data_IF_013904987678
#
_entry.id   IF_013904987678
#
_cell.length_a   1.000
_cell.length_b   1.000
_cell.length_c   1.000
_cell.angle_alpha   90.00
_cell.angle_beta   90.00
_cell.angle_gamma   90.00
#
_symmetry.space_group_name_H-M   'P 1'
#
loop_
_entity.id
_entity.type
_entity.pdbx_description
1 polymer ?
#
# COMPACT_ATOMS: atom_id res chain seq x y z
N UNK A 1 9.31 32.88 7.65
CA UNK A 1 8.00 32.35 8.22
C UNK A 1 9.25 31.60 9.28
N UNK A 2 8.66 32.52 10.72
CA UNK A 2 9.54 32.48 11.74
C UNK A 2 8.82 31.53 12.70
N UNK A 3 9.81 30.20 12.90
CA UNK A 3 9.72 29.19 13.80
C UNK A 3 10.23 29.08 14.71
N UNK A 4 9.32 29.27 16.30
CA UNK A 4 10.04 29.36 17.47
C UNK A 4 10.09 28.18 18.08
N UNK A 5 11.65 27.71 18.86
CA UNK A 5 11.68 26.57 19.43
C UNK A 5 12.84 26.45 20.68
N UNK A 6 12.13 26.02 21.66
CA UNK A 6 13.29 25.85 22.85
C UNK A 6 14.22 24.61 22.75
N UNK A 7 14.17 23.88 21.76
CA UNK A 7 15.24 22.51 21.93
C UNK A 7 15.85 23.03 21.07
N UNK A 8 16.89 21.91 21.26
CA UNK A 8 17.87 22.30 20.52
C UNK A 8 17.63 22.06 19.23
N UNK A 9 18.98 22.64 18.11
CA UNK A 9 18.52 22.74 16.75
C UNK A 9 19.86 22.36 15.99
N UNK A 10 19.94 21.85 15.48
CA UNK A 10 21.20 21.49 13.64
C UNK A 10 21.25 22.15 12.62
N UNK A 11 21.41 22.75 12.47
CA UNK A 11 21.73 23.52 11.05
C UNK A 11 21.71 22.60 9.62
N UNK A 12 21.40 22.81 8.45
CA UNK A 12 21.45 21.72 7.58
C UNK A 12 21.70 22.56 6.41
N UNK A 13 21.83 22.00 5.42
CA UNK A 13 22.13 22.54 4.02
C UNK A 13 20.92 22.12 3.07
N UNK A 14 20.07 21.02 3.50
CA UNK A 14 19.23 20.63 2.72
C UNK A 14 17.27 20.16 2.62
N UNK A 15 17.89 21.30 4.55
CA UNK A 15 16.08 21.26 4.42
C UNK A 15 15.52 22.52 4.28
N UNK A 16 14.25 22.75 4.08
CA UNK A 16 13.42 23.78 3.93
C UNK A 16 13.20 24.74 5.06
N UNK A 17 13.38 24.31 6.04
CA UNK A 17 13.75 24.50 7.70
C UNK A 17 15.10 25.17 7.87
N UNK A 18 15.88 25.86 7.64
CA UNK A 18 17.17 26.15 8.30
C UNK A 18 17.92 25.87 9.25
N UNK A 19 16.61 25.21 9.89
CA UNK A 19 17.38 24.21 11.18
C UNK A 19 16.04 23.16 11.74
N UNK A 20 16.84 21.55 12.06
CA UNK A 20 15.81 20.47 12.30
C UNK A 20 15.87 20.76 13.84
N UNK A 21 14.36 20.59 14.06
CA UNK A 21 13.96 20.41 15.82
C UNK A 21 14.28 19.13 16.43
N UNK A 22 15.68 19.33 16.98
CA UNK A 22 16.02 18.50 17.71
C UNK A 22 15.53 17.85 18.87
N UNK A 23 14.09 16.91 18.39
CA UNK A 23 13.14 16.50 19.03
C UNK A 23 13.45 15.13 19.48
N UNK A 24 14.98 15.25 20.94
CA UNK A 24 14.95 13.85 21.94
C UNK A 24 14.40 11.89 21.63
N UNK A 25 14.78 11.14 20.34
CA UNK A 25 15.25 10.58 20.23
C UNK A 25 16.85 10.23 19.29
N UNK A 26 17.84 9.53 19.41
CA UNK A 26 19.13 9.41 18.79
C UNK A 26 18.80 9.08 17.31
N UNK A 27 18.23 8.47 17.23
CA UNK A 27 17.31 7.99 15.30
C UNK A 27 16.97 8.72 15.11
N UNK A 28 16.66 10.11 15.36
CA UNK A 28 15.77 11.13 14.28
C UNK A 28 17.12 12.03 13.94
N UNK A 29 17.77 12.38 14.61
CA UNK A 29 19.14 12.96 15.07
C UNK A 29 20.12 11.80 13.62
N UNK A 30 20.22 10.90 13.93
CA UNK A 30 21.15 10.51 13.05
C UNK A 30 20.50 10.21 11.80
N UNK A 31 19.54 9.69 11.14
CA UNK A 31 18.73 9.53 10.60
C UNK A 31 18.83 11.11 9.55
N UNK A 32 18.30 12.37 10.32
CA UNK A 32 18.80 13.42 9.59
C UNK A 32 20.16 14.10 9.05
N UNK A 33 21.35 13.48 9.56
CA UNK A 33 22.92 13.74 9.20
C UNK A 33 23.01 13.08 7.95
N UNK A 34 22.52 11.43 7.62
CA UNK A 34 22.06 10.86 6.69
C UNK A 34 21.55 11.97 5.50
N UNK A 35 20.45 12.05 5.61
CA UNK A 35 20.01 12.87 4.91
C UNK A 35 20.09 13.88 4.48
N UNK A 36 20.77 14.99 5.23
CA UNK A 36 21.54 16.37 4.68
C UNK A 36 22.68 15.85 3.63
N UNK A 37 23.28 14.73 4.06
CA UNK A 37 24.85 14.25 3.49
C UNK A 37 24.75 13.06 2.21
N UNK A 38 23.58 12.66 2.08
CA UNK A 38 23.71 12.32 1.10
C UNK A 38 23.40 13.14 -0.28
N UNK A 39 24.35 12.34 -1.04
CA UNK A 39 23.88 13.05 -2.67
C UNK A 39 22.51 13.47 -3.44
N UNK A 40 21.79 11.95 -2.98
CA UNK A 40 20.96 11.42 -3.59
C UNK A 40 19.25 11.97 -2.91
N UNK A 41 19.70 12.98 -2.06
CA UNK A 41 18.55 13.65 -1.29
C UNK A 41 18.64 15.28 -1.83
N UNK A 42 17.31 15.66 -2.33
CA UNK A 42 17.73 17.02 -2.89
C UNK A 42 17.40 17.66 -1.77
N UNK A 43 16.37 17.42 -1.25
CA UNK A 43 15.85 18.11 -0.30
C UNK A 43 14.86 16.95 1.08
N UNK A 44 15.20 17.71 2.37
CA UNK A 44 14.32 17.02 3.27
C UNK A 44 13.70 18.01 3.93
N UNK A 45 12.61 17.86 5.28
CA UNK A 45 11.52 18.51 5.83
C UNK A 45 11.67 17.16 6.99
N UNK A 46 11.87 18.00 8.44
CA UNK A 46 10.97 17.39 9.69
C UNK A 46 9.25 17.49 9.97
N UNK A 47 8.81 16.64 9.67
CA UNK A 47 7.64 17.00 9.74
C UNK A 47 6.52 17.43 10.79
N UNK A 48 7.33 18.34 11.60
CA UNK A 48 6.56 18.96 13.07
C UNK A 48 5.80 20.13 12.74
N UNK A 49 4.89 20.00 12.63
CA UNK A 49 4.01 21.03 12.64
C UNK A 49 4.05 22.22 10.84
N UNK A 50 3.50 20.41 10.55
CA UNK A 50 3.54 20.91 8.80
C UNK A 50 2.47 20.99 8.24
N UNK A 51 1.84 20.17 9.46
CA UNK A 51 -0.12 19.81 8.09
C UNK A 51 0.15 18.71 7.58
N UNK A 52 0.96 18.12 7.52
CA UNK A 52 1.01 17.13 6.85
C UNK A 52 0.97 15.53 7.35
N UNK A 53 -0.78 15.32 7.29
CA UNK A 53 -1.12 13.93 7.96
C UNK A 53 -1.98 12.69 7.12
N UNK A 54 -1.29 11.58 7.31
CA UNK A 54 -2.54 10.36 6.88
C UNK A 54 -3.52 9.95 7.47
N UNK A 55 -4.72 10.37 7.36
CA UNK A 55 -5.84 9.68 8.10
C UNK A 55 -5.88 8.52 8.34
N UNK A 56 -6.11 7.70 9.63
CA UNK A 56 -6.66 6.60 9.50
C UNK A 56 -7.66 6.25 10.49
N UNK A 57 -8.31 5.00 10.58
CA UNK A 57 -8.72 4.35 12.21
C UNK A 57 -8.34 3.23 12.49
N UNK A 58 -8.30 3.01 13.64
CA UNK A 58 -7.68 2.23 14.39
C UNK A 58 -8.83 2.01 15.77
N UNK A 59 -9.34 0.51 15.92
CA UNK A 59 -10.32 -0.07 16.76
C UNK A 59 -11.40 1.05 16.81
N UNK A 60 -11.83 1.55 15.32
CA UNK A 60 -13.38 2.47 15.21
C UNK A 60 -12.85 3.83 15.18
N UNK A 61 -12.14 3.89 15.62
CA UNK A 61 -11.39 5.76 16.12
C UNK A 61 -10.52 6.53 14.58
N UNK A 62 -11.24 7.41 14.42
CA UNK A 62 -10.22 8.16 13.36
C UNK A 62 -9.39 8.93 13.80
N UNK A 63 -8.15 8.48 13.67
CA UNK A 63 -6.40 9.09 13.75
C UNK A 63 -5.83 9.72 12.94
N UNK A 64 -4.96 10.30 13.25
CA UNK A 64 -4.04 11.30 12.00
C UNK A 64 -2.63 10.62 12.35
N UNK A 65 -2.23 9.80 11.40
CA UNK A 65 -0.31 9.51 11.22
C UNK A 65 0.45 10.95 10.78
N UNK A 66 1.03 11.18 11.75
CA UNK A 66 1.76 12.18 11.65
C UNK A 66 3.79 11.26 10.78
N UNK A 67 4.04 10.98 9.77
CA UNK A 67 5.27 10.61 9.56
C UNK A 67 6.38 11.67 10.50
N UNK A 68 7.66 11.01 10.16
CA UNK A 68 8.82 12.12 11.04
C UNK A 68 9.11 13.06 9.43
N UNK A 69 9.65 12.50 8.50
CA UNK A 69 10.03 12.92 7.18
C UNK A 69 9.83 13.15 6.33
N UNK A 70 9.41 14.32 5.16
CA UNK A 70 9.60 14.49 3.76
C UNK A 70 10.83 13.63 3.26
N UNK A 71 11.02 13.79 2.56
CA UNK A 71 12.58 13.40 1.51
C UNK A 71 12.50 13.75 -0.06
N UNK A 72 12.48 14.82 -0.62
CA UNK A 72 12.74 14.74 -2.10
C UNK A 72 13.93 13.81 -2.97
N UNK A 73 13.51 13.22 -3.65
CA UNK A 73 14.90 12.18 -4.07
C UNK A 73 15.08 12.12 -5.30
N UNK A 74 16.56 12.23 -6.08
CA UNK A 74 16.97 12.31 -7.28
C UNK A 74 17.10 11.04 -7.59
N UNK A 75 17.59 10.34 -8.43
CA UNK A 75 18.34 9.42 -9.36
C UNK A 75 19.14 9.83 -10.37
N UNK A 76 20.95 10.23 -9.84
CA UNK A 76 21.62 11.07 -11.11
C UNK A 76 21.11 12.58 -10.93
N UNK A 77 20.44 13.05 -12.09
CA UNK A 77 20.03 14.47 -12.15
C UNK A 77 18.89 14.94 -12.16
N UNK A 78 17.67 14.00 -12.37
CA UNK A 78 16.54 13.88 -12.22
C UNK A 78 16.21 13.53 -10.72
N UNK A 79 15.05 14.60 -10.61
CA UNK A 79 14.23 14.26 -9.54
C UNK A 79 13.12 12.68 -9.78
N UNK A 80 12.97 12.41 -8.80
CA UNK A 80 12.17 10.79 -9.21
C UNK A 80 10.74 10.91 -8.25
N UNK A 81 10.90 11.37 -7.36
CA UNK A 81 9.94 11.58 -6.41
C UNK A 81 10.34 12.14 -4.84
N UNK A 82 9.13 11.71 -3.96
CA UNK A 82 9.30 12.32 -2.33
C UNK A 82 9.10 10.47 -1.59
N UNK A 83 10.01 10.68 -0.73
CA UNK A 83 9.65 9.50 0.07
C UNK A 83 9.39 10.27 1.53
N UNK A 84 8.19 9.39 2.28
CA UNK A 84 7.56 9.28 3.89
C UNK A 84 8.59 8.53 4.25
N UNK A 85 9.40 8.81 5.07
CA UNK A 85 10.11 8.32 6.26
C UNK A 85 9.79 8.30 7.52
N UNK A 86 9.76 7.41 8.47
CA UNK A 86 9.15 7.05 9.41
C UNK A 86 10.47 6.34 10.34
N UNK A 87 11.14 7.05 11.12
CA UNK A 87 12.34 6.46 12.34
C UNK A 87 11.41 5.59 13.53
N UNK A 88 11.38 4.26 13.46
CA UNK A 88 10.83 3.80 14.34
C UNK A 88 11.20 3.88 16.04
N UNK A 89 9.59 3.93 16.65
CA UNK A 89 9.82 3.69 18.20
C UNK A 89 9.11 2.94 18.71
N UNK A 90 8.72 2.76 19.73
CA UNK A 90 7.58 1.61 19.74
C UNK A 90 6.19 2.18 19.96
N UNK A 91 5.59 1.30 19.34
CA UNK A 91 3.98 1.87 18.68
C UNK A 91 2.80 0.56 18.67
N UNK A 92 2.20 0.25 19.66
CA UNK A 92 1.20 -0.55 19.86
C UNK A 92 0.10 -0.56 18.07
N UNK A 93 -0.03 1.32 17.59
CA UNK A 93 -0.53 0.92 16.48
C UNK A 93 0.13 0.99 15.07
N UNK A 94 1.67 -0.05 15.11
CA UNK A 94 2.41 0.41 14.39
C UNK A 94 1.81 0.13 12.81
N UNK A 95 1.10 -1.15 12.76
CA UNK A 95 0.51 -1.56 11.65
C UNK A 95 -0.93 -0.92 10.88
N UNK A 96 -1.73 -0.52 11.79
CA UNK A 96 -2.86 0.46 11.06
C UNK A 96 -2.12 1.84 10.69
N UNK A 97 -1.13 2.39 10.90
CA UNK A 97 -0.23 3.39 10.63
C UNK A 97 0.33 3.11 9.03
N UNK A 98 1.15 1.89 9.22
CA UNK A 98 2.14 1.29 7.65
C UNK A 98 0.57 1.23 6.65
N UNK A 99 -0.22 0.45 7.09
CA UNK A 99 -1.06 0.15 6.15
C UNK A 99 -1.91 1.61 5.96
N UNK A 100 -2.05 2.43 6.87
CA UNK A 100 -2.73 3.55 6.05
C UNK A 100 -1.89 4.84 5.11
N UNK A 101 -0.62 4.49 5.62
CA UNK A 101 0.61 4.96 5.14
C UNK A 101 0.63 4.54 3.35
N UNK A 102 0.85 3.14 3.39
CA UNK A 102 0.84 2.63 2.26
C UNK A 102 -0.52 3.09 0.98
N UNK A 103 -1.75 2.87 1.99
CA UNK A 103 -2.98 3.21 0.78
C UNK A 103 -2.73 4.42 0.89
N UNK A 104 -2.61 5.27 1.57
CA UNK A 104 -2.53 7.07 0.96
C UNK A 104 -0.88 7.10 0.00
N UNK A 105 -0.43 6.54 -0.20
CA UNK A 105 1.05 6.26 -1.06
C UNK A 105 0.18 5.78 -2.79
N UNK A 106 -0.71 4.76 -2.45
CA UNK A 106 -0.70 4.31 -3.34
C UNK A 106 -2.04 5.08 -4.32
N UNK A 107 -2.94 5.67 -3.37
CA UNK A 107 -3.66 6.84 -3.58
C UNK A 107 -3.46 8.13 -4.67
N UNK A 108 -2.30 8.29 -3.92
CA UNK A 108 -1.69 9.77 -4.57
C UNK A 108 -0.96 9.50 -5.99
N UNK A 109 -0.58 7.90 -6.09
CA UNK A 109 0.78 8.17 -7.36
C UNK A 109 -0.48 7.50 -8.04
N UNK A 110 -1.44 6.83 -8.15
CA UNK A 110 -2.81 6.29 -9.14
C UNK A 110 -3.48 8.01 -9.84
N UNK A 111 -3.63 8.99 -8.77
CA UNK A 111 -4.00 9.88 -8.68
C UNK A 111 -2.88 10.74 -9.97
N UNK A 112 -1.95 10.60 -10.00
CA UNK A 112 -0.95 11.59 -10.72
C UNK A 112 0.02 12.54 -10.68
N UNK A 113 -1.26 13.58 -10.24
CA UNK A 113 -1.27 14.70 -9.69
C UNK A 113 -0.22 15.51 -8.94
N UNK A 114 0.59 15.01 -7.81
CA UNK A 114 1.18 15.18 -6.89
C UNK A 114 2.61 14.39 -7.10
N UNK A 115 3.27 14.00 -8.03
CA UNK A 115 4.41 13.49 -8.08
C UNK A 115 4.33 11.77 -7.82
N UNK A 116 5.53 10.86 -8.00
CA UNK A 116 5.54 9.94 -7.42
C UNK A 116 6.07 10.19 -6.04
N UNK A 117 5.22 8.96 -4.79
CA UNK A 117 5.74 8.73 -3.81
C UNK A 117 6.59 7.66 -3.05
N UNK A 118 6.63 7.08 -2.14
CA UNK A 118 6.79 5.89 -1.59
C UNK A 118 7.19 6.20 -0.29
N UNK A 119 7.00 5.11 0.74
CA UNK A 119 7.17 4.60 2.03
C UNK A 119 7.99 3.99 2.85
N UNK A 120 8.54 4.54 3.56
CA UNK A 120 9.48 3.44 4.16
C UNK A 120 9.47 3.84 5.84
N UNK A 121 9.82 2.90 6.85
CA UNK A 121 10.36 2.90 8.12
C UNK A 121 12.21 2.37 8.35
N UNK A 122 12.45 2.77 8.95
CA UNK A 122 13.57 3.03 9.33
C UNK A 122 13.90 2.56 10.74
N UNK A 123 14.96 1.69 11.48
CA UNK A 123 14.95 0.97 12.68
C UNK A 123 15.98 1.35 13.44
N UNK A 124 16.96 1.96 12.45
CA UNK A 124 18.14 2.28 12.97
C UNK A 124 19.12 2.95 11.62
N UNK A 125 19.40 4.46 12.32
CA UNK A 125 20.05 5.07 10.92
C UNK A 125 20.99 5.06 10.45
N UNK A 126 21.60 3.91 10.45
CA UNK A 126 22.96 3.72 9.49
C UNK A 126 22.02 2.51 7.99
N UNK A 127 20.94 2.43 8.62
CA UNK A 127 20.20 2.07 7.19
C UNK A 127 19.39 2.61 6.61
N UNK A 128 19.47 4.03 6.44
CA UNK A 128 19.06 5.36 5.88
C UNK A 128 19.62 4.79 4.34
N UNK A 129 20.62 4.89 3.81
CA UNK A 129 21.55 5.22 2.53
C UNK A 129 20.94 3.71 2.08
N UNK A 130 20.35 2.38 2.51
CA UNK A 130 19.90 1.38 1.76
C UNK A 130 18.55 1.62 1.70
N UNK A 131 17.62 2.58 2.65
CA UNK A 131 16.11 2.69 2.41
C UNK A 131 15.77 3.76 1.02
N UNK A 132 17.06 4.44 0.94
CA UNK A 132 16.88 5.86 0.14
C UNK A 132 17.59 5.14 -1.05
N UNK A 133 17.96 3.88 -1.19
CA UNK A 133 18.40 3.31 -2.66
C UNK A 133 17.23 2.00 -2.96
N UNK A 134 16.33 1.59 -1.70
CA UNK A 134 15.31 0.88 -2.65
C UNK A 134 14.54 2.24 -2.80
N UNK A 135 13.98 3.05 -2.10
CA UNK A 135 12.79 4.25 -2.24
C UNK A 135 13.29 4.59 -3.82
N UNK A 136 14.54 5.08 -4.47
CA UNK A 136 14.66 5.63 -5.78
C UNK A 136 14.47 4.63 -6.24
N UNK A 137 14.66 3.19 -6.30
CA UNK A 137 14.72 1.69 -7.14
C UNK A 137 13.00 2.00 -7.23
N UNK A 138 12.29 2.25 -6.43
CA UNK A 138 11.02 1.69 -6.16
C UNK A 138 10.56 3.20 -7.27
N UNK A 139 10.59 4.43 -7.34
CA UNK A 139 10.55 5.36 -7.53
C UNK A 139 10.77 5.68 -9.12
N UNK A 140 11.25 5.01 -9.19
CA UNK A 140 12.23 5.02 -11.25
C UNK A 140 11.97 3.48 -12.15
N UNK A 141 10.98 2.85 -11.06
CA UNK A 141 10.29 1.70 -12.05
C UNK A 141 9.32 2.00 -12.56
N UNK A 142 8.94 1.54 -13.75
CA UNK A 142 7.57 1.54 -13.84
C UNK A 142 6.21 1.28 -12.97
N UNK A 143 5.08 2.08 -12.81
CA UNK A 143 4.20 1.71 -11.80
C UNK A 143 3.48 0.56 -11.67
N UNK A 144 4.00 -0.11 -10.64
CA UNK A 144 3.47 -1.34 -10.36
C UNK A 144 1.90 -1.53 -10.46
N UNK A 145 1.40 -2.39 -11.62
CA UNK A 145 0.15 -2.83 -11.33
C UNK A 145 -0.63 -3.26 -10.44
N UNK A 146 -1.60 -2.13 -10.12
CA UNK A 146 -2.49 -2.49 -8.33
C UNK A 146 -2.83 -3.91 -8.30
N UNK A 147 -3.71 -4.45 -7.53
CA UNK A 147 -4.49 -4.97 -7.11
C UNK A 147 -5.67 -5.45 -7.51
N UNK A 148 -5.97 -4.15 -8.05
CA UNK A 148 -7.40 -3.62 -9.20
C UNK A 148 -6.80 -3.91 -10.82
N UNK A 149 -5.80 -3.99 -10.74
CA UNK A 149 -5.44 -4.53 -12.50
C UNK A 149 -5.48 -5.93 -12.60
N UNK A 150 -4.65 -6.31 -11.36
CA UNK A 150 -4.59 -7.58 -11.07
C UNK A 150 -6.56 -8.75 -10.99
N UNK A 151 -7.08 -8.06 -9.92
CA UNK A 151 -8.62 -8.42 -10.09
C UNK A 151 -9.06 -8.01 -11.54
N UNK A 152 -9.37 -7.31 -12.25
CA UNK A 152 -9.79 -6.97 -13.64
C UNK A 152 -9.15 -7.89 -14.49
N UNK A 153 -8.06 -8.27 -14.93
CA UNK A 153 -7.16 -9.10 -15.53
C UNK A 153 -7.80 -10.31 -15.13
N UNK A 154 -7.54 -10.88 -13.81
CA UNK A 154 -8.75 -11.90 -13.44
C UNK A 154 -10.05 -12.21 -13.56
N UNK A 155 -10.92 -11.14 -14.02
CA UNK A 155 -12.24 -11.10 -14.44
C UNK A 155 -12.04 -11.37 -15.90
N UNK A 156 -11.45 -11.15 -16.72
CA UNK A 156 -10.99 -11.04 -17.97
C UNK A 156 -10.89 -12.31 -17.98
N UNK A 157 -10.08 -12.79 -17.51
CA UNK A 157 -9.60 -14.65 -17.97
C UNK A 157 -10.56 -15.47 -17.13
N UNK A 158 -11.48 -14.95 -16.91
CA UNK A 158 -12.56 -16.15 -16.35
C UNK A 158 -13.35 -15.54 -17.46
N UNK A 159 -14.43 -14.56 -17.77
CA UNK A 159 -15.17 -14.64 -18.79
C UNK A 159 -14.28 -15.13 -19.89
N UNK A 160 -12.96 -15.15 -20.32
CA UNK A 160 -12.67 -15.81 -21.73
C UNK A 160 -12.48 -17.25 -21.51
N UNK A 161 -12.70 -18.03 -20.07
CA UNK A 161 -11.98 -19.03 -19.85
C UNK A 161 -13.88 -20.13 -20.29
N UNK A 162 -14.73 -19.53 -19.44
CA UNK A 162 -15.97 -19.70 -19.23
C UNK A 162 -17.31 -19.16 -20.17
N UNK A 163 -17.05 -18.06 -20.97
CA UNK A 163 -18.40 -17.60 -21.58
C UNK A 163 -19.56 -17.17 -20.83
N UNK A 164 -20.54 -18.02 -21.60
CA UNK A 164 -21.77 -17.79 -20.66
C UNK A 164 -21.93 -18.12 -19.90
N UNK A 165 -20.96 -19.28 -19.34
CA UNK A 165 -21.28 -20.41 -18.18
C UNK A 165 -20.78 -19.50 -16.93
N UNK A 166 -20.09 -18.33 -16.81
CA UNK A 166 -19.49 -17.42 -15.81
C UNK A 166 -20.91 -16.54 -15.29
N UNK A 167 -21.11 -16.68 -14.55
CA UNK A 167 -22.90 -15.89 -13.46
C UNK A 167 -21.56 -14.75 -13.03
N UNK A 168 -20.96 -14.41 -12.07
CA UNK A 168 -20.22 -13.63 -11.77
C UNK A 168 -18.76 -14.05 -11.17
N UNK A 169 -17.58 -12.95 -11.29
CA UNK A 169 -17.11 -12.84 -10.36
C UNK A 169 -17.24 -11.68 -9.20
N UNK A 170 -16.92 -12.51 -8.17
CA UNK A 170 -17.23 -11.95 -6.54
C UNK A 170 -16.09 -11.65 -5.59
N UNK A 171 -15.76 -10.22 -5.29
CA UNK A 171 -14.52 -10.11 -4.54
C UNK A 171 -15.02 -10.22 -3.31
N UNK A 172 -14.32 -10.69 -2.58
CA UNK A 172 -14.83 -10.81 -1.44
C UNK A 172 -13.86 -10.36 -0.26
N UNK A 173 -13.81 -11.09 1.19
CA UNK A 173 -12.78 -10.25 2.35
C UNK A 173 -12.61 -8.82 2.42
N UNK A 174 -11.08 -8.92 3.28
CA UNK A 174 -10.81 -7.96 3.40
C UNK A 174 -10.91 -6.25 2.55
N UNK A 175 -10.53 -7.03 1.22
CA UNK A 175 -10.31 -5.77 -0.06
C UNK A 175 -11.88 -5.51 -0.54
N UNK A 176 -12.89 -6.20 -0.26
CA UNK A 176 -14.26 -6.00 -0.31
C UNK A 176 -14.85 -5.09 0.25
N UNK A 177 -14.65 -5.19 1.98
CA UNK A 177 -15.21 -4.46 3.18
C UNK A 177 -14.40 -3.19 3.21
N UNK A 178 -12.86 -3.03 2.63
CA UNK A 178 -11.77 -1.78 2.64
C UNK A 178 -11.05 -1.72 4.01
N UNK A 179 -10.93 -3.04 5.11
CA UNK A 179 -10.00 -2.88 5.94
C UNK A 179 -9.00 -4.00 5.43
N UNK A 180 -8.66 -4.16 4.34
CA UNK A 180 -7.04 -4.48 3.61
C UNK A 180 -6.34 -3.58 4.12
N UNK A 181 -5.50 -4.76 4.70
CA UNK A 181 -3.99 -4.40 4.93
C UNK A 181 -2.94 -4.44 3.23
N UNK A 182 -2.09 -3.41 3.21
CA UNK A 182 -1.23 -3.16 1.81
C UNK A 182 -1.20 -4.75 0.98
N UNK A 183 -0.50 -5.73 2.28
CA UNK A 183 -0.09 -7.45 1.96
C UNK A 183 -1.72 -8.32 1.47
N UNK A 184 -2.53 -7.56 1.74
CA UNK A 184 -3.76 -8.38 1.94
C UNK A 184 -3.97 -9.20 0.50
N UNK A 185 -4.68 -10.44 0.41
CA UNK A 185 -4.95 -11.18 -0.51
C UNK A 185 -5.72 -11.25 -1.43
N UNK A 186 -6.30 -11.22 -2.52
CA UNK A 186 -7.46 -11.27 -3.44
C UNK A 186 -8.50 -12.61 -3.07
N UNK A 187 -9.35 -12.39 -2.30
CA UNK A 187 -10.55 -13.52 -2.31
C UNK A 187 -11.51 -13.17 -3.43
N UNK A 188 -11.50 -13.96 -4.15
CA UNK A 188 -12.64 -14.28 -5.28
C UNK A 188 -13.43 -15.06 -5.18
N UNK A 189 -14.29 -15.06 -5.38
CA UNK A 189 -15.86 -15.96 -5.84
C UNK A 189 -16.02 -16.45 -7.20
N UNK A 190 -15.69 -17.80 -7.88
CA UNK A 190 -16.15 -17.58 -9.54
C UNK A 190 -17.54 -18.08 -9.39
N UNK A 191 -18.94 -17.53 -9.38
CA UNK A 191 -19.51 -17.87 -9.72
C UNK A 191 -20.34 -18.36 -11.44
N UNK A 192 -20.68 -19.87 -11.37
CA UNK A 192 -20.55 -20.63 -12.57
C UNK A 192 -22.06 -21.33 -12.51
N UNK A 193 -22.58 -20.65 -13.84
CA UNK A 193 -23.95 -21.28 -14.19
C UNK A 193 -24.08 -23.17 -13.69
N UNK A 194 -23.02 -24.01 -13.89
CA UNK A 194 -23.18 -25.52 -13.64
C UNK A 194 -21.33 -25.66 -12.81
N UNK A 195 -21.03 -25.69 -11.18
CA UNK A 195 -20.30 -26.07 -10.88
C UNK A 195 -20.63 -27.49 -10.23
N UNK A 196 -20.37 -28.76 -10.64
CA UNK A 196 -20.43 -29.98 -10.48
C UNK A 196 -19.12 -31.07 -9.92
N UNK A 197 -18.31 -30.62 -10.48
CA UNK A 197 -16.31 -30.46 -9.71
C UNK A 197 -16.30 -29.66 -9.34
N UNK A 198 -15.85 -29.11 -8.16
CA UNK A 198 -15.16 -28.03 -7.68
C UNK A 198 -13.70 -27.69 -7.59
N UNK A 199 -13.42 -29.36 -7.61
CA UNK A 199 -11.87 -29.99 -7.91
C UNK A 199 -11.51 -29.72 -9.77
N UNK A 200 -12.02 -30.27 -10.61
CA UNK A 200 -11.88 -30.01 -11.97
C UNK A 200 -11.55 -28.25 -11.86
N UNK A 201 -12.75 -27.30 -11.58
CA UNK A 201 -12.83 -26.12 -12.13
C UNK A 201 -11.58 -25.37 -11.39
N UNK A 202 -10.86 -25.97 -10.16
CA UNK A 202 -10.19 -25.44 -9.08
C UNK A 202 -8.70 -25.50 -9.84
N UNK A 203 -8.46 -26.79 -10.81
CA UNK A 203 -7.22 -27.11 -11.63
C UNK A 203 -7.40 -25.79 -12.52
N UNK A 204 -8.34 -25.80 -13.59
CA UNK A 204 -8.46 -25.06 -14.42
C UNK A 204 -8.31 -23.63 -14.10
N UNK A 205 -8.96 -23.22 -13.11
CA UNK A 205 -8.76 -21.49 -12.35
C UNK A 205 -7.29 -21.47 -11.51
N UNK A 206 -7.05 -22.22 -11.48
CA UNK A 206 -5.62 -22.38 -10.22
C UNK A 206 -4.57 -21.49 -11.35
N UNK A 207 -4.32 -22.52 -12.38
CA UNK A 207 -2.87 -22.00 -13.29
C UNK A 207 -2.94 -20.47 -13.66
N UNK A 208 -4.50 -20.57 -14.02
CA UNK A 208 -4.88 -18.64 -14.13
C UNK A 208 -4.48 -17.71 -13.14
N UNK A 209 -4.93 -18.02 -12.04
CA UNK A 209 -4.58 -16.74 -10.78
C UNK A 209 -3.49 -16.71 -10.51
N UNK A 210 -2.62 -18.18 -10.52
CA UNK A 210 -1.04 -18.22 -9.71
C UNK A 210 -0.31 -17.41 -11.15
N UNK A 211 -0.47 -17.50 -12.54
CA UNK A 211 -0.14 -16.71 -13.33
C UNK A 211 0.26 -15.14 -12.94
N UNK A 212 -1.45 -14.75 -12.90
CA UNK A 212 -1.78 -13.38 -12.33
C UNK A 212 -1.11 -12.54 -10.71
N UNK A 213 -0.72 -13.92 -10.03
CA UNK A 213 -0.28 -13.37 -8.80
C UNK A 213 0.58 -13.26 -8.68
N UNK A 214 1.73 -13.79 -9.78
CA UNK A 214 3.07 -13.45 -9.78
C UNK A 214 3.52 -12.42 -10.78
N UNK A 215 2.49 -12.14 -11.80
CA UNK A 215 2.72 -10.92 -12.66
C UNK A 215 2.30 -9.63 -12.11
N UNK A 216 1.30 -9.47 -11.10
CA UNK A 216 1.19 -8.10 -10.24
C UNK A 216 1.75 -8.06 -9.13
N UNK A 217 2.52 -9.31 -8.74
CA UNK A 217 2.88 -9.11 -7.11
C UNK A 217 1.91 -9.09 -5.80
N UNK A 218 1.11 -9.81 -6.48
CA UNK A 218 0.01 -10.49 -5.45
C UNK A 218 -0.11 -11.71 -5.08
N UNK A 219 -1.22 -12.05 -3.83
CA UNK A 219 -1.76 -12.95 -3.64
C UNK A 219 -3.27 -13.15 -4.25
N UNK A 220 -3.70 -13.99 -5.40
CA UNK A 220 -5.43 -14.26 -5.59
C UNK A 220 -5.56 -15.81 -5.45
N UNK A 221 -6.51 -15.70 -4.27
CA UNK A 221 -7.00 -16.63 -3.96
C UNK A 221 -8.69 -17.38 -4.89
N UNK A 222 -9.16 -17.53 -5.44
CA UNK A 222 -10.40 -17.94 -6.40
C UNK A 222 -10.82 -19.60 -5.91
N UNK A 223 -12.11 -19.34 -5.18
CA UNK A 223 -12.95 -20.40 -5.28
C UNK A 223 -14.24 -20.56 -6.10
N UNK A 224 -14.70 -21.62 -6.90
CA UNK A 224 -15.69 -21.72 -7.51
C UNK A 224 -16.85 -22.04 -6.95
N UNK A 225 -18.05 -21.59 -7.20
CA UNK A 225 -19.06 -22.14 -6.67
C UNK A 225 -20.34 -22.21 -7.76
N UNK A 226 -21.61 -22.75 -7.48
CA UNK A 226 -22.49 -23.25 -8.22
C UNK A 226 -22.99 -21.98 -8.03
N UNK A 227 -23.81 -21.55 -9.31
CA UNK A 227 -24.69 -20.54 -8.98
C UNK A 227 -26.38 -20.70 -7.88
N UNK A 228 -26.87 -22.06 -8.25
CA UNK A 228 -27.44 -22.13 -7.11
C UNK A 228 -27.29 -22.25 -5.30
N UNK A 229 -26.32 -22.81 -5.52
CA UNK A 229 -25.26 -22.51 -3.88
C UNK A 229 -25.45 -20.79 -3.88
N UNK A 230 -24.60 -20.43 -4.87
CA UNK A 230 -24.16 -18.57 -4.47
C UNK A 230 -25.87 -18.32 -3.90
N UNK A 231 -26.89 -18.10 -4.79
CA UNK A 231 -28.13 -17.89 -4.62
C UNK A 231 -28.62 -18.11 -3.38
N UNK A 232 -28.90 -19.31 -3.73
CA UNK A 232 -29.80 -20.29 -2.51
C UNK A 232 -29.12 -20.86 -1.49
N UNK A 233 -27.75 -20.97 -0.86
CA UNK A 233 -26.99 -21.60 0.03
C UNK A 233 -26.85 -20.63 1.46
N UNK A 234 -27.46 -21.55 2.08
CA UNK A 234 -27.66 -20.60 3.76
C UNK A 234 -25.97 -21.11 4.44
N UNK A 235 -24.81 -21.28 3.74
CA UNK A 235 -23.83 -21.65 4.43
C UNK A 235 -23.41 -19.98 5.19
N UNK A 236 -22.74 -19.59 6.49
CA UNK A 236 -22.16 -18.59 6.68
C UNK A 236 -21.32 -17.82 5.83
N UNK A 237 -20.82 -18.86 4.91
CA UNK A 237 -19.59 -18.46 4.11
C UNK A 237 -20.13 -17.44 2.97
N UNK A 238 -21.17 -17.96 2.61
CA UNK A 238 -21.75 -17.15 1.86
C UNK A 238 -22.83 -16.31 1.80
N UNK A 239 -23.58 -16.60 2.87
CA UNK A 239 -24.31 -15.28 3.36
C UNK A 239 -23.44 -14.19 3.72
N UNK A 240 -22.26 -13.73 3.92
CA UNK A 240 -21.04 -13.11 4.31
C UNK A 240 -20.49 -12.32 3.14
N UNK A 241 -20.65 -12.86 2.15
CA UNK A 241 -19.93 -12.73 0.96
C UNK A 241 -21.09 -12.44 0.01
N UNK A 242 -22.20 -12.54 -0.15
CA UNK A 242 -23.41 -12.31 -0.22
C UNK A 242 -23.82 -10.28 -0.07
N UNK A 243 -23.34 -10.40 1.36
CA UNK A 243 -23.67 -9.44 2.01
C UNK A 243 -22.53 -7.81 1.74
N UNK A 244 -21.19 -9.00 2.01
CA UNK A 244 -20.30 -7.69 1.31
C UNK A 244 -19.22 -7.82 0.84
N UNK A 245 -19.60 -9.05 -0.23
CA UNK A 245 -19.25 -8.58 -1.72
C UNK A 245 -19.29 -7.76 -2.66
N UNK A 246 -18.36 -7.72 -3.63
CA UNK A 246 -18.18 -6.57 -5.00
C UNK A 246 -18.66 -7.68 -5.75
N UNK A 247 -19.56 -7.52 -6.63
CA UNK A 247 -19.89 -8.19 -7.78
C UNK A 247 -18.98 -7.12 -9.22
N UNK A 248 -19.09 -8.04 -9.79
CA UNK A 248 -17.84 -7.48 -11.80
C UNK A 248 -18.13 -8.44 -12.85
N UNK A 249 -19.43 -8.91 -12.86
CA UNK A 249 -20.64 -8.80 -14.02
C UNK A 249 -20.49 -8.24 -15.03
#
# INVERSE_FOLDING_TARGET
MDFWTSRPVWETTKSHVNYVVADTQKWEQGAAYYLDTDSRVVAFVKNANLGFAVPYAFRGVAREYVPDFLVRLRNDDQEVGTLILETKGYDPAARAKVDAAHRWVAAVNAEGSHGRWAYRIVSSPNDVPAVLASAIAELTAPPRPSWRAALRRFVEAMRALYGDGLVDVVLYGSRARGDAAHDSDIDALVVLESCSDVWAELDRISPIATRISSEFDVVLSALPVDASDYREGGSPFLMNVRREGKAFA
#
